data_IF_486192329111
#
_entry.id   IF_486192329111
#
_cell.length_a   1.000
_cell.length_b   1.000
_cell.length_c   1.000
_cell.angle_alpha   90.00
_cell.angle_beta   90.00
_cell.angle_gamma   90.00
#
_symmetry.space_group_name_H-M   'P 1'
#
loop_
_entity.id
_entity.type
_entity.pdbx_description
1 polymer ?
#
# COMPACT_ATOMS: atom_id res chain seq x y z
N UNK A 1 3.91 12.64 19.19
CA UNK A 1 2.63 13.42 17.97
C UNK A 1 1.70 13.13 18.52
N UNK A 2 0.95 14.10 19.00
CA UNK A 2 -0.53 13.97 19.52
C UNK A 2 -1.15 13.64 17.52
N UNK A 3 -2.35 12.48 17.51
CA UNK A 3 -3.02 11.93 16.70
C UNK A 3 -4.14 12.81 16.45
N UNK A 4 -4.21 14.08 15.45
CA UNK A 4 -5.17 14.78 15.40
C UNK A 4 -6.60 14.08 14.99
N UNK A 5 -7.90 14.06 15.03
CA UNK A 5 -8.34 13.33 14.91
C UNK A 5 -9.16 13.94 13.82
N UNK A 6 -9.19 13.93 12.40
CA UNK A 6 -9.36 14.68 11.02
C UNK A 6 -10.49 13.33 10.26
N UNK A 7 -11.27 13.20 10.71
CA UNK A 7 -12.05 12.12 10.37
C UNK A 7 -12.89 12.67 8.70
N UNK A 8 -13.07 13.88 8.59
CA UNK A 8 -13.63 14.22 7.14
C UNK A 8 -12.30 13.77 6.30
N UNK A 9 -11.11 14.44 6.23
CA UNK A 9 -9.76 14.09 5.70
C UNK A 9 -9.80 12.73 5.78
N UNK A 10 -9.81 11.76 6.09
CA UNK A 10 -9.73 10.39 6.62
C UNK A 10 -10.65 10.00 5.54
N UNK A 11 -11.89 10.23 5.13
CA UNK A 11 -13.06 10.10 4.66
C UNK A 11 -13.20 10.50 3.24
N UNK A 12 -12.44 11.26 2.89
CA UNK A 12 -12.20 12.31 1.65
C UNK A 12 -11.11 11.33 1.08
N UNK A 13 -9.90 10.74 1.63
CA UNK A 13 -8.70 10.41 0.85
C UNK A 13 -9.13 8.36 0.69
N UNK A 14 -9.79 7.99 1.97
CA UNK A 14 -10.63 6.90 1.49
C UNK A 14 -11.24 6.85 0.27
N UNK A 15 -12.14 7.85 0.45
CA UNK A 15 -13.04 7.80 -1.23
C UNK A 15 -12.42 7.84 -2.20
N UNK A 16 -11.11 8.50 -2.28
CA UNK A 16 -10.31 8.77 -3.37
C UNK A 16 -9.79 7.31 -3.97
N UNK A 17 -8.96 6.66 -3.20
CA UNK A 17 -8.18 5.57 -2.81
C UNK A 17 -9.42 4.43 -3.27
N UNK A 18 -10.50 4.28 -2.95
CA UNK A 18 -11.88 3.65 -3.19
C UNK A 18 -12.06 3.80 -4.73
N UNK A 19 -12.25 5.09 -5.14
CA UNK A 19 -12.68 5.43 -6.51
C UNK A 19 -11.55 5.16 -7.79
N UNK A 20 -10.16 5.51 -7.21
CA UNK A 20 -9.07 4.81 -7.97
C UNK A 20 -9.65 3.63 -8.00
N UNK A 21 -9.27 2.71 -6.93
CA UNK A 21 -9.77 1.21 -7.35
C UNK A 21 -10.59 0.73 -8.22
N UNK A 22 -11.54 1.64 -8.13
CA UNK A 22 -13.26 1.14 -8.94
C UNK A 22 -12.88 1.58 -10.26
N UNK A 23 -12.36 2.67 -10.70
CA UNK A 23 -11.98 3.11 -11.90
C UNK A 23 -10.88 2.01 -12.61
N UNK A 24 -9.78 1.95 -12.14
CA UNK A 24 -8.67 0.75 -12.52
C UNK A 24 -9.74 -0.65 -12.80
N UNK A 25 -10.33 -0.78 -11.71
CA UNK A 25 -11.26 -2.12 -12.48
C UNK A 25 -12.28 -2.20 -13.28
N UNK A 26 -12.79 -0.98 -13.64
CA UNK A 26 -13.57 -0.71 -14.85
C UNK A 26 -13.31 -0.25 -15.99
N UNK A 27 -12.43 0.16 -16.24
CA UNK A 27 -11.63 0.49 -17.33
C UNK A 27 -10.61 -0.99 -17.87
N UNK A 28 -9.62 -1.18 -16.86
CA UNK A 28 -8.95 -2.51 -17.49
C UNK A 28 -9.30 -3.82 -16.67
N UNK A 29 -10.37 -3.77 -16.16
CA UNK A 29 -10.81 -5.34 -15.49
C UNK A 29 -9.27 -6.05 -14.24
N UNK A 30 -9.03 -4.89 -13.91
CA UNK A 30 -7.81 -5.14 -13.42
C UNK A 30 -8.62 -5.18 -11.67
N UNK A 31 -7.63 -5.68 -10.82
CA UNK A 31 -7.55 -5.83 -9.47
C UNK A 31 -6.31 -4.64 -8.80
N UNK A 32 -6.68 -3.79 -8.14
CA UNK A 32 -5.30 -2.20 -7.36
C UNK A 32 -4.70 -3.24 -6.46
N UNK A 33 -3.23 -3.82 -7.01
CA UNK A 33 -2.52 -4.82 -6.30
C UNK A 33 -0.92 -4.76 -6.32
N UNK A 34 -0.97 -3.69 -5.64
CA UNK A 34 0.97 -3.21 -5.94
C UNK A 34 1.95 -4.37 -5.92
N UNK A 35 1.86 -5.17 -5.22
CA UNK A 35 2.72 -6.10 -5.35
C UNK A 35 2.32 -7.12 -6.67
N UNK A 36 1.12 -6.95 -7.26
CA UNK A 36 1.12 -7.91 -8.18
C UNK A 36 1.60 -6.75 -9.71
N UNK A 37 1.41 -5.56 -9.10
CA UNK A 37 1.80 -4.35 -10.45
C UNK A 37 3.37 -4.91 -10.67
N UNK A 38 3.97 -4.41 -9.71
CA UNK A 38 5.52 -4.72 -9.36
C UNK A 38 5.73 -6.09 -10.02
N UNK A 39 5.49 -7.24 -9.46
CA UNK A 39 5.54 -8.63 -10.30
C UNK A 39 5.55 -9.01 -11.48
N UNK A 40 4.67 -7.62 -12.08
CA UNK A 40 4.48 -7.87 -13.87
C UNK A 40 5.63 -7.60 -14.74
N UNK A 41 6.85 -6.94 -13.92
CA UNK A 41 8.71 -6.35 -14.90
C UNK A 41 9.36 -7.25 -14.53
N UNK A 42 8.76 -8.67 -13.38
CA UNK A 42 9.81 -9.83 -13.43
C UNK A 42 9.73 -10.55 -15.06
N UNK A 43 11.13 -11.05 -15.19
CA UNK A 43 11.14 -12.09 -16.69
C UNK A 43 9.98 -13.56 -16.56
N UNK A 44 9.36 -13.34 -17.69
CA UNK A 44 8.17 -14.31 -17.57
C UNK A 44 6.95 -14.17 -17.38
N UNK A 45 6.38 -12.84 -16.90
CA UNK A 45 5.09 -11.76 -16.96
C UNK A 45 4.98 -11.13 -18.06
N UNK A 46 3.99 -11.99 -19.15
CA UNK A 46 4.49 -11.67 -20.08
C UNK A 46 3.52 -9.57 -20.42
N UNK A 47 4.23 -9.53 -22.12
CA UNK A 47 4.30 -7.86 -21.99
C UNK A 47 3.11 -7.37 -22.56
N UNK A 48 1.89 -7.80 -22.43
CA UNK A 48 1.36 -7.51 -23.07
C UNK A 48 0.41 -6.18 -22.42
N UNK A 49 0.97 -6.39 -21.31
CA UNK A 49 -0.36 -5.56 -19.66
C UNK A 49 0.94 -4.82 -18.99
N UNK A 50 2.35 -4.03 -19.87
CA UNK A 50 2.72 -2.93 -19.01
C UNK A 50 2.67 -1.85 -19.21
N UNK A 51 2.11 -1.22 -19.94
CA UNK A 51 1.53 0.07 -19.80
C UNK A 51 0.75 0.24 -18.85
N UNK A 52 -0.37 -0.07 -19.09
CA UNK A 52 -1.03 0.25 -17.71
C UNK A 52 -0.30 0.26 -16.41
N UNK A 53 0.38 -0.77 -16.18
CA UNK A 53 1.04 -1.01 -14.79
C UNK A 53 2.44 0.49 -14.71
N UNK A 54 2.93 0.51 -15.91
CA UNK A 54 3.76 1.51 -16.05
C UNK A 54 3.22 2.67 -15.49
N UNK A 55 2.01 2.98 -15.94
CA UNK A 55 1.33 4.24 -15.64
C UNK A 55 0.75 4.24 -14.19
N UNK A 56 -0.01 3.14 -13.56
CA UNK A 56 -0.01 3.16 -12.22
C UNK A 56 1.31 3.71 -11.74
N UNK A 57 2.29 2.94 -11.58
CA UNK A 57 3.67 3.53 -10.96
C UNK A 57 4.19 4.91 -11.00
N UNK A 58 3.68 5.12 -12.57
CA UNK A 58 4.33 7.08 -12.50
C UNK A 58 3.03 7.98 -12.01
N UNK A 59 2.17 7.53 -11.77
CA UNK A 59 0.68 8.13 -11.22
C UNK A 59 1.47 8.08 -9.48
N UNK A 60 1.58 6.60 -9.00
CA UNK A 60 1.97 7.11 -7.84
C UNK A 60 3.00 7.93 -7.15
N UNK A 61 4.36 7.83 -8.32
CA UNK A 61 5.29 8.15 -8.03
C UNK A 61 4.94 10.52 -8.32
N UNK A 62 4.09 10.38 -9.41
CA UNK A 62 3.72 11.80 -9.51
C UNK A 62 2.95 12.77 -8.32
N UNK A 63 1.92 11.32 -8.03
CA UNK A 63 1.01 12.19 -6.58
C UNK A 63 1.72 13.02 -5.58
N UNK A 64 2.84 12.78 -4.90
CA UNK A 64 3.53 13.68 -4.10
C UNK A 64 4.43 14.89 -4.51
N UNK A 65 4.59 14.51 -6.01
CA UNK A 65 5.31 15.78 -7.37
C UNK A 65 4.32 16.70 -7.27
N UNK A 66 2.76 16.31 -7.56
CA UNK A 66 2.23 17.19 -7.99
C UNK A 66 1.51 18.26 -6.48
N UNK A 67 1.45 17.63 -5.26
CA UNK A 67 1.11 18.53 -4.23
C UNK A 67 2.08 19.12 -4.17
N UNK A 68 3.48 19.08 -3.86
CA UNK A 68 4.86 19.61 -3.94
C UNK A 68 4.38 20.91 -4.92
N UNK A 69 4.19 20.71 -6.09
CA UNK A 69 4.14 21.65 -7.13
C UNK A 69 2.53 22.93 -6.67
N UNK A 70 1.41 22.00 -6.10
CA UNK A 70 0.52 22.51 -5.21
C UNK A 70 0.46 23.43 -4.52
N UNK A 71 1.27 23.20 -3.10
CA UNK A 71 0.97 23.47 -2.03
C UNK A 71 2.58 24.03 -1.91
N UNK A 72 3.52 24.09 -2.83
CA UNK A 72 4.67 24.89 -2.68
C UNK A 72 6.12 24.22 -1.90
N UNK A 73 5.65 23.11 -1.13
CA UNK A 73 6.14 22.31 0.00
C UNK A 73 5.98 20.72 0.02
N UNK A 74 7.10 19.89 -0.10
CA UNK A 74 6.71 18.58 -0.03
C UNK A 74 6.31 17.92 1.53
N UNK A 75 5.13 17.07 1.16
CA UNK A 75 4.76 16.10 2.69
C UNK A 75 5.32 15.95 3.60
N UNK A 76 5.11 16.38 4.63
CA UNK A 76 5.94 16.13 5.72
C UNK A 76 6.13 14.42 6.12
N UNK A 77 7.61 13.90 5.62
CA UNK A 77 7.22 12.60 5.60
C UNK A 77 8.24 12.27 6.96
N UNK A 78 8.00 11.98 8.12
CA UNK A 78 8.82 11.34 9.47
C UNK A 78 8.43 10.01 9.28
N UNK A 79 10.13 9.34 9.24
CA UNK A 79 9.92 8.05 9.23
C UNK A 79 11.65 7.89 10.51
N UNK A 80 10.97 8.01 12.17
CA UNK A 80 11.35 7.58 13.00
C UNK A 80 12.17 6.15 13.12
N UNK A 81 12.58 5.81 12.11
CA UNK A 81 13.25 4.28 12.26
C UNK A 81 15.09 5.04 11.11
N UNK A 82 15.65 3.32 11.51
CA UNK A 82 17.16 3.95 10.77
C UNK A 82 16.93 3.11 9.39
N UNK A 83 17.86 3.52 8.35
CA UNK A 83 17.58 3.21 7.04
C UNK A 83 17.64 2.15 6.79
N UNK A 84 18.72 1.46 8.09
CA UNK A 84 18.91 -0.45 7.90
C UNK A 84 17.38 -1.27 8.41
N UNK A 85 16.92 -0.59 9.05
CA UNK A 85 15.35 -0.73 9.51
C UNK A 85 14.48 -0.80 8.21
N UNK A 86 14.50 0.15 8.10
CA UNK A 86 13.57 0.54 6.72
C UNK A 86 13.83 -0.68 5.66
N UNK A 87 15.19 -0.68 4.76
CA UNK A 87 15.11 -1.50 3.88
C UNK A 87 15.14 -2.95 4.02
N UNK A 88 15.13 -3.40 5.72
CA UNK A 88 14.99 -4.78 6.36
C UNK A 88 13.42 -5.08 6.38
N UNK A 89 12.90 -4.54 6.43
CA UNK A 89 11.53 -4.07 6.77
C UNK A 89 10.94 -4.17 5.59
N UNK A 90 11.34 -3.53 4.29
CA UNK A 90 10.98 -3.91 3.15
C UNK A 90 10.87 -4.97 2.60
N UNK A 91 12.12 -5.41 2.69
CA UNK A 91 12.39 -6.81 2.20
C UNK A 91 11.45 -8.06 2.49
N UNK A 92 11.62 -8.16 4.30
CA UNK A 92 10.43 -9.07 4.72
C UNK A 92 9.25 -8.58 4.13
N UNK A 93 8.39 -7.00 4.04
CA UNK A 93 7.06 -6.72 3.32
C UNK A 93 7.05 -7.31 2.25
N UNK A 94 7.78 -7.66 1.03
CA UNK A 94 8.23 -8.08 0.11
C UNK A 94 7.90 -9.70 -0.36
N UNK A 95 9.03 -10.81 1.01
CA UNK A 95 8.18 -11.88 1.36
C UNK A 95 7.02 -12.15 1.30
N UNK A 96 6.95 -11.43 2.65
CA UNK A 96 5.42 -11.82 3.13
C UNK A 96 4.20 -11.39 1.90
N UNK A 97 4.39 -10.09 1.29
CA UNK A 97 3.42 -10.55 0.52
C UNK A 97 3.32 -11.14 -0.83
N UNK A 98 4.56 -11.72 -0.93
CA UNK A 98 4.51 -12.68 -2.26
C UNK A 98 3.70 -14.49 -1.44
N UNK A 99 4.37 -14.51 -0.53
CA UNK A 99 3.54 -15.72 0.51
C UNK A 99 2.14 -15.52 0.53
N UNK A 100 1.73 -14.41 0.52
CA UNK A 100 0.41 -14.22 1.12
C UNK A 100 -0.42 -13.90 -0.31
N UNK A 101 0.02 -14.31 -1.19
CA UNK A 101 -0.19 -14.15 -2.78
C UNK A 101 -0.75 -12.28 -2.86
N UNK A 102 -0.71 -11.80 -2.29
CA UNK A 102 -0.90 -10.10 -2.30
C UNK A 102 -0.26 -9.22 -1.29
N UNK A 103 -0.82 -8.03 -1.37
CA UNK A 103 -0.34 -7.03 -0.43
C UNK A 103 -1.68 -6.21 0.25
N UNK A 104 -1.62 -5.73 1.32
CA UNK A 104 -2.61 -4.61 1.98
C UNK A 104 -3.50 -3.93 0.77
N UNK A 105 -3.07 -3.48 -0.30
CA UNK A 105 -3.71 -2.80 -1.46
C UNK A 105 -5.07 -3.92 -1.91
N UNK A 106 -4.35 -4.88 -2.09
CA UNK A 106 -4.93 -6.20 -2.89
C UNK A 106 -6.37 -6.40 -1.65
N UNK A 107 -5.26 -6.82 -0.88
CA UNK A 107 -6.43 -8.10 -0.11
C UNK A 107 -7.44 -6.79 0.85
N UNK A 108 -6.82 -5.54 1.56
CA UNK A 108 -7.88 -4.75 2.66
C UNK A 108 -8.31 -4.19 1.92
N UNK A 109 -7.80 -3.15 0.76
CA UNK A 109 -8.68 -2.02 0.10
C UNK A 109 -9.98 -2.93 -1.15
N UNK A 110 -9.50 -3.61 -1.84
CA UNK A 110 -9.71 -4.59 -3.24
C UNK A 110 -10.99 -6.06 -2.65
N UNK A 111 -9.82 -6.28 -1.95
CA UNK A 111 -10.27 -8.42 -1.61
C UNK A 111 -11.72 -7.81 -0.60
N UNK A 112 -11.72 -6.87 0.89
CA UNK A 112 -12.31 -6.72 1.69
C UNK A 112 -13.86 -6.38 1.60
N UNK A 113 -13.71 -4.95 0.19
CA UNK A 113 -14.41 -4.46 -0.29
C UNK A 113 -15.51 -5.99 -0.86
N UNK A 114 -14.79 -6.54 -1.61
CA UNK A 114 -15.42 -8.08 -2.63
C UNK A 114 -16.07 -9.14 -1.15
N UNK A 115 -15.35 -9.09 0.16
CA UNK A 115 -15.90 -10.20 1.11
C UNK A 115 -15.34 -11.06 0.98
N UNK A 116 -14.12 -11.04 0.10
CA UNK A 116 -13.41 -12.19 0.29
C UNK A 116 -13.36 -13.14 1.32
N UNK A 117 -13.31 -13.82 1.97
CA UNK A 117 -12.59 -15.14 2.80
C UNK A 117 -11.25 -14.87 3.15
N UNK A 118 -10.39 -15.17 2.40
CA UNK A 118 -9.13 -15.37 2.07
C UNK A 118 -8.64 -14.01 2.31
N UNK A 119 -9.18 -12.94 1.63
CA UNK A 119 -8.91 -11.61 1.69
C UNK A 119 -8.88 -10.98 3.28
N UNK A 120 -10.04 -11.35 4.32
CA UNK A 120 -10.22 -11.29 5.21
C UNK A 120 -9.39 -11.83 6.65
N UNK A 121 -9.29 -13.29 6.08
CA UNK A 121 -8.03 -13.71 7.15
C UNK A 121 -6.77 -13.01 6.47
N UNK A 122 -6.43 -13.04 5.73
CA UNK A 122 -5.26 -12.03 5.56
C UNK A 122 -4.79 -10.78 5.85
N UNK A 123 -6.00 -10.30 5.63
CA UNK A 123 -5.90 -8.87 6.63
C UNK A 123 -5.74 -8.62 7.66
N UNK A 124 -6.62 -9.77 8.37
CA UNK A 124 -6.28 -9.55 10.06
C UNK A 124 -5.41 -9.74 10.53
N UNK A 125 -4.96 -11.04 9.44
CA UNK A 125 -3.21 -11.71 10.08
C UNK A 125 -2.10 -10.48 9.53
N UNK A 126 -2.42 -9.79 8.70
CA UNK A 126 -1.15 -8.39 8.31
C UNK A 126 -1.42 -7.83 9.43
N UNK A 127 -2.58 -6.89 9.92
CA UNK A 127 -2.93 -6.02 11.23
C UNK A 127 -2.36 -6.83 12.72
N UNK A 128 -2.86 -7.87 12.52
CA UNK A 128 -2.36 -8.53 13.99
C UNK A 128 -0.77 -8.64 14.23
N UNK A 129 -0.15 -9.10 13.13
CA UNK A 129 1.44 -8.99 13.11
C UNK A 129 1.85 -7.69 13.17
N UNK A 130 1.09 -6.96 12.39
CA UNK A 130 1.69 -5.35 12.74
C UNK A 130 1.47 -4.68 14.09
N UNK A 131 0.38 -4.80 14.83
CA UNK A 131 -0.14 -4.68 16.09
C UNK A 131 0.71 -5.09 16.97
N UNK A 132 1.14 -6.33 17.05
CA UNK A 132 2.20 -7.48 17.91
C UNK A 132 4.03 -6.91 17.60
N UNK A 133 4.33 -6.39 16.38
CA UNK A 133 5.71 -6.13 16.16
C UNK A 133 5.71 -4.93 16.42
N UNK A 134 4.90 -4.07 16.32
CA UNK A 134 4.83 -2.34 16.73
C UNK A 134 4.77 -2.11 18.41
N UNK A 135 4.24 -3.24 18.88
CA UNK A 135 4.19 -3.30 20.34
C UNK A 135 5.14 -4.27 21.04
N UNK A 136 6.32 -5.53 20.50
CA UNK A 136 7.24 -5.88 20.85
C UNK A 136 8.35 -4.78 20.51
N UNK A 137 8.36 -4.00 19.51
CA UNK A 137 9.50 -3.16 19.06
C UNK A 137 9.91 -1.47 19.83
N UNK A 138 8.56 -0.82 19.96
CA UNK A 138 8.06 0.41 21.43
C UNK A 138 8.11 0.09 22.65
N UNK A 139 7.66 -1.55 23.34
CA UNK A 139 7.88 -1.26 24.57
C UNK A 139 8.57 -2.73 25.18
N UNK A 140 9.02 -3.37 24.71
CA UNK A 140 9.78 -4.71 24.87
C UNK A 140 11.22 -4.12 24.33
N UNK A 141 11.36 -3.89 23.34
CA UNK A 141 13.35 -3.32 22.84
C UNK A 141 13.57 -2.52 23.36
N UNK A 142 12.22 -1.33 23.64
CA UNK A 142 12.64 0.20 23.71
C UNK A 142 12.85 1.08 22.63
N UNK A 143 12.63 0.62 21.30
CA UNK A 143 12.80 1.61 19.91
C UNK A 143 11.95 2.53 19.71
#
# INVERSE_FOLDING_TARGET
>A
MPTEFTPLLSLAGGALIGLAAVVLMAVHGRIAGITGILGGFLPGSGESDRGWRIAFIAGMIAAPITVMAAAGSMPQISVPVSTLALVAGGFLVGIGATFGSGCTSGHGVCGLSRLSARSIAATLTFMATGAVTVFLVRHVFGG
#
